data_IF_943413863288
#
_entry.id   IF_943413863288
#
_cell.length_a   1.000
_cell.length_b   1.000
_cell.length_c   1.000
_cell.angle_alpha   90.00
_cell.angle_beta   90.00
_cell.angle_gamma   90.00
#
_symmetry.space_group_name_H-M   'P 1'
#
loop_
_entity.id
_entity.type
_entity.pdbx_description
1 polymer ?
#
# COMPACT_ATOMS: atom_id res chain seq x y z
N UNK A 1 -12.85 1.61 2.23
CA UNK A 1 -11.57 1.59 2.63
C UNK A 1 -11.05 -0.32 3.30
N UNK A 2 -10.39 -1.29 2.09
CA UNK A 2 -9.66 -2.25 2.88
C UNK A 2 -8.33 -2.14 2.92
N UNK A 3 -7.98 -1.92 3.78
CA UNK A 3 -6.28 -1.97 4.01
C UNK A 3 -5.63 -2.95 3.95
N UNK A 4 -4.42 -3.91 3.48
CA UNK A 4 -4.34 -5.27 3.29
C UNK A 4 -2.37 -4.86 3.46
N UNK A 5 -2.07 -5.66 4.79
CA UNK A 5 -0.67 -5.76 4.92
C UNK A 5 -0.29 -7.21 5.18
N UNK A 6 1.09 -7.39 4.15
CA UNK A 6 1.79 -8.62 4.18
C UNK A 6 1.58 -9.55 5.32
N UNK A 7 1.07 -10.97 5.80
CA UNK A 7 1.05 -11.17 6.83
C UNK A 7 -0.54 -11.49 7.55
N UNK A 8 -1.41 -10.22 7.23
CA UNK A 8 -2.56 -9.78 7.86
C UNK A 8 -3.49 -11.43 6.71
N UNK A 9 -4.31 -12.38 7.80
CA UNK A 9 -5.08 -13.23 7.66
C UNK A 9 -6.39 -12.49 8.05
N UNK A 10 -6.68 -11.16 8.58
CA UNK A 10 -8.10 -10.52 8.62
C UNK A 10 -8.49 -9.34 8.04
N UNK A 11 -9.84 -9.14 7.89
CA UNK A 11 -10.34 -8.41 6.63
C UNK A 11 -11.51 -7.93 7.80
N UNK A 12 -12.13 -6.25 7.18
CA UNK A 12 -12.66 -5.72 8.06
C UNK A 12 -14.06 -5.53 7.24
N UNK A 13 -15.15 -6.04 7.60
CA UNK A 13 -16.70 -5.72 6.48
C UNK A 13 -16.97 -4.29 7.01
N UNK A 14 -16.93 -3.41 6.03
CA UNK A 14 -17.49 -1.52 6.37
C UNK A 14 -19.21 -1.90 6.65
N UNK A 15 -19.65 -2.45 6.08
CA UNK A 15 -21.63 -2.56 6.46
C UNK A 15 -21.60 -3.07 7.42
N UNK A 16 -20.90 -4.26 7.86
CA UNK A 16 -21.14 -4.79 9.61
C UNK A 16 -20.78 -4.22 10.75
N UNK A 17 -19.47 -3.71 10.39
CA UNK A 17 -18.28 -3.43 11.30
C UNK A 17 -17.85 -4.53 12.06
N UNK A 18 -17.39 -5.47 11.63
CA UNK A 18 -16.82 -7.09 11.81
C UNK A 18 -15.86 -7.00 11.39
N UNK A 19 -15.27 -7.93 12.37
CA UNK A 19 -13.63 -8.53 12.18
C UNK A 19 -13.94 -9.76 11.52
N UNK A 20 -13.16 -10.63 10.32
CA UNK A 20 -13.61 -11.96 9.65
C UNK A 20 -12.19 -12.16 9.42
N UNK A 21 -12.09 -13.56 9.63
CA UNK A 21 -10.53 -14.37 8.95
C UNK A 21 -11.28 -14.55 7.62
N UNK A 22 -10.30 -14.10 6.30
CA UNK A 22 -10.56 -15.01 4.92
C UNK A 22 -9.61 -15.23 4.38
N UNK A 23 -9.90 -16.07 2.99
CA UNK A 23 -9.17 -16.63 2.27
C UNK A 23 -7.61 -15.77 2.41
N UNK A 24 -6.52 -16.23 2.22
CA UNK A 24 -5.15 -15.81 1.97
C UNK A 24 -5.48 -15.26 0.52
N UNK A 25 -5.53 -13.46 0.15
CA UNK A 25 -5.06 -13.42 -0.93
C UNK A 25 -4.04 -13.72 -1.55
N UNK A 26 -4.19 -13.71 -2.94
CA UNK A 26 -3.24 -13.97 -3.80
C UNK A 26 -2.33 -12.36 -3.91
N UNK A 27 -0.70 -12.85 -4.00
CA UNK A 27 0.46 -11.69 -4.25
C UNK A 27 -0.30 -10.80 -4.79
N UNK A 28 0.45 -9.26 -4.36
CA UNK A 28 -0.30 -8.22 -5.65
C UNK A 28 0.85 -8.65 -6.92
N UNK A 29 0.31 -9.14 -7.76
CA UNK A 29 0.70 -9.56 -9.18
C UNK A 29 1.15 -8.31 -10.15
N UNK A 30 0.30 -6.98 -9.56
CA UNK A 30 1.01 -5.63 -9.94
C UNK A 30 0.13 -4.30 -9.92
N UNK A 31 0.53 -3.05 -10.14
CA UNK A 31 -0.14 -2.14 -9.84
C UNK A 31 -0.65 -1.60 -11.55
N UNK A 32 -1.79 -0.84 -11.23
CA UNK A 32 -2.40 -0.52 -13.06
C UNK A 32 -1.07 0.27 -13.90
N UNK A 33 -0.90 -0.32 -15.05
CA UNK A 33 0.20 0.14 -15.76
C UNK A 33 0.35 2.37 -15.66
N UNK A 34 -0.59 2.76 -15.80
CA UNK A 34 -0.68 4.19 -15.93
C UNK A 34 -0.96 4.96 -14.21
N UNK A 35 -0.80 3.63 -13.26
CA UNK A 35 -0.69 4.32 -12.00
C UNK A 35 1.17 4.75 -11.38
N UNK A 36 1.23 5.88 -11.50
CA UNK A 36 2.66 6.51 -11.26
C UNK A 36 3.24 5.83 -9.50
N UNK A 37 4.54 5.63 -9.98
CA UNK A 37 5.11 5.27 -8.63
C UNK A 37 4.12 6.81 -7.51
N UNK A 38 3.96 6.02 -6.30
CA UNK A 38 3.65 7.62 -5.58
C UNK A 38 4.84 8.44 -4.88
N UNK A 39 4.29 9.80 -5.20
CA UNK A 39 5.32 10.37 -5.17
C UNK A 39 4.69 11.70 -5.76
N UNK A 40 4.67 13.04 -5.56
CA UNK A 40 4.49 14.59 -6.47
C UNK A 40 5.78 14.40 -7.35
N UNK A 41 5.25 14.32 -8.86
CA UNK A 41 6.61 14.83 -9.93
C UNK A 41 7.14 16.14 -9.00
N UNK A 42 8.29 15.81 -9.36
CA UNK A 42 9.40 17.03 -8.57
C UNK A 42 9.67 17.80 -6.71
N UNK A 43 9.21 16.34 -6.58
CA UNK A 43 8.95 16.30 -4.33
C UNK A 43 10.26 15.54 -4.30
N UNK A 44 10.73 14.83 -4.79
CA UNK A 44 12.12 14.72 -4.56
C UNK A 44 13.41 15.12 -5.27
N UNK A 45 13.96 15.88 -4.74
CA UNK A 45 15.60 17.21 -4.79
C UNK A 45 16.00 16.25 -5.35
N UNK A 46 16.91 16.36 -6.66
CA UNK A 46 17.86 15.53 -7.33
C UNK A 46 18.70 14.72 -6.34
N UNK A 47 19.30 15.59 -5.03
CA UNK A 47 19.85 15.59 -4.15
C UNK A 47 19.35 14.80 -2.90
N UNK A 48 18.19 14.08 -3.05
CA UNK A 48 17.72 13.54 -1.65
C UNK A 48 18.53 12.60 -0.87
N UNK A 49 19.42 11.90 -1.82
CA UNK A 49 20.23 11.16 -1.18
C UNK A 49 21.13 11.86 0.33
N UNK A 50 21.17 13.00 -0.50
CA UNK A 50 22.51 13.84 0.75
C UNK A 50 21.61 14.52 1.88
N UNK A 51 20.36 14.21 1.54
CA UNK A 51 19.99 14.75 3.34
C UNK A 51 19.27 13.97 3.85
N UNK A 52 19.36 12.11 3.90
CA UNK A 52 18.50 11.24 4.49
C UNK A 52 19.76 10.84 5.91
N UNK A 53 20.90 11.52 5.69
CA UNK A 53 22.06 11.28 6.57
C UNK A 53 22.21 12.05 7.66
N UNK A 54 21.45 12.53 7.55
CA UNK A 54 21.67 13.96 8.83
C UNK A 54 21.31 13.48 9.86
#
# INVERSE_FOLDING_TARGET
MRSFEPGEDWFYELPTKKFFRGPRLPDPQSRPPEQPSPGPAGKVPADWREHIHR
#
